data_IF_343964673726
#
_entry.id   IF_343964673726
#
_cell.length_a   1.000
_cell.length_b   1.000
_cell.length_c   1.000
_cell.angle_alpha   90.00
_cell.angle_beta   90.00
_cell.angle_gamma   90.00
#
_symmetry.space_group_name_H-M   'P 1'
#
loop_
_entity.id
_entity.type
_entity.pdbx_description
1 polymer ?
#
# COMPACT_ATOMS: atom_id res chain seq x y z
N UNK A 1 -22.87 -6.98 15.02
CA UNK A 1 -22.67 -8.41 14.87
C UNK A 1 -21.37 -9.01 15.13
N UNK A 2 -21.46 -9.72 16.11
CA UNK A 2 -20.13 -10.38 16.93
C UNK A 2 -19.53 -10.61 15.66
N UNK A 3 -19.57 -10.92 14.52
CA UNK A 3 -18.53 -11.63 13.74
C UNK A 3 -19.38 -12.24 12.16
N UNK A 4 -19.17 -12.90 11.58
CA UNK A 4 -19.80 -13.90 10.06
C UNK A 4 -20.45 -14.85 10.69
N UNK A 5 -21.36 -14.93 10.55
CA UNK A 5 -22.26 -16.58 10.85
C UNK A 5 -22.27 -17.29 10.08
N UNK A 6 -21.83 -18.94 10.60
CA UNK A 6 -22.41 -19.92 9.46
C UNK A 6 -23.96 -20.09 8.69
N UNK A 7 -24.80 -19.99 7.90
CA UNK A 7 -26.02 -20.10 7.39
C UNK A 7 -26.55 -21.55 8.12
N UNK A 8 -26.07 -22.91 8.65
CA UNK A 8 -25.99 -23.75 8.64
C UNK A 8 -26.54 -23.90 10.42
N UNK A 9 -25.54 -23.28 10.73
CA UNK A 9 -25.94 -23.10 12.78
C UNK A 9 -26.26 -21.86 13.12
N UNK A 10 -26.44 -21.27 12.18
CA UNK A 10 -26.86 -19.55 12.76
C UNK A 10 -26.32 -18.95 14.32
N UNK A 11 -25.81 -19.99 14.97
CA UNK A 11 -24.69 -19.44 16.39
C UNK A 11 -23.56 -19.53 16.24
N UNK A 12 -22.89 -20.34 15.24
CA UNK A 12 -21.66 -20.08 15.28
C UNK A 12 -21.08 -19.61 14.26
N UNK A 13 -19.99 -18.74 14.76
CA UNK A 13 -19.12 -17.43 14.29
C UNK A 13 -17.84 -17.84 13.46
N UNK A 14 -17.56 -17.82 12.21
CA UNK A 14 -16.32 -18.34 11.22
C UNK A 14 -15.34 -16.86 11.68
N UNK A 15 -14.82 -18.11 12.40
CA UNK A 15 -13.28 -17.15 13.27
C UNK A 15 -12.45 -16.57 12.35
N UNK A 16 -12.12 -17.41 11.39
CA UNK A 16 -11.32 -17.56 10.34
C UNK A 16 -11.39 -16.87 8.53
N UNK A 17 -11.63 -16.23 8.18
CA UNK A 17 -11.55 -16.43 6.66
C UNK A 17 -10.15 -16.21 6.14
N UNK A 18 -9.51 -17.05 5.14
CA UNK A 18 -8.57 -17.23 4.22
C UNK A 18 -8.26 -17.02 2.76
N UNK A 19 -9.88 -16.81 2.52
CA UNK A 19 -10.67 -17.17 1.38
C UNK A 19 -12.06 -16.72 1.35
N UNK A 20 -12.06 -15.48 0.69
CA UNK A 20 -13.77 -15.19 0.29
C UNK A 20 -13.97 -16.23 -0.94
N UNK A 21 -14.56 -17.84 -0.57
CA UNK A 21 -15.09 -18.16 -1.82
C UNK A 21 -16.86 -18.36 -1.99
N UNK A 22 -17.14 -18.93 -3.00
CA UNK A 22 -18.69 -19.54 -3.46
C UNK A 22 -19.58 -19.28 -2.02
N UNK A 23 -18.80 -20.15 -0.88
CA UNK A 23 -19.63 -20.09 0.07
C UNK A 23 -19.83 -19.32 1.59
N UNK A 24 -18.97 -18.24 1.36
CA UNK A 24 -18.62 -17.28 1.91
C UNK A 24 -19.45 -16.09 1.50
N UNK A 25 -19.13 -15.79 0.17
CA UNK A 25 -20.56 -15.43 -1.05
C UNK A 25 -21.36 -15.91 -0.62
N UNK A 26 -21.82 -16.66 -0.56
CA UNK A 26 -23.65 -17.19 -0.62
C UNK A 26 -24.27 -16.28 1.57
N UNK A 27 -23.19 -15.96 1.93
CA UNK A 27 -23.75 -15.00 3.28
C UNK A 27 -23.96 -14.02 2.90
N UNK A 28 -23.99 -13.47 1.89
CA UNK A 28 -24.53 -11.99 1.48
C UNK A 28 -25.80 -12.07 1.17
N UNK A 29 -26.34 -11.24 1.83
CA UNK A 29 -27.82 -10.84 2.17
C UNK A 29 -28.69 -9.37 1.83
N UNK A 30 -29.72 -9.96 0.54
CA UNK A 30 -30.42 -8.68 0.34
C UNK A 30 -30.96 -8.12 0.90
N UNK A 31 -31.25 -8.78 2.10
CA UNK A 31 -31.82 -7.57 3.21
C UNK A 31 -31.02 -6.20 3.39
N UNK A 32 -31.66 -4.87 3.26
CA UNK A 32 -31.40 -3.59 3.36
C UNK A 32 -31.69 -3.30 4.62
N UNK A 33 -31.64 -2.69 5.89
CA UNK A 33 -32.04 -2.89 7.31
C UNK A 33 -32.38 -0.99 7.10
N UNK A 34 -32.97 -0.79 7.37
CA UNK A 34 -34.04 0.42 7.39
C UNK A 34 -33.12 1.52 8.01
N UNK A 35 -32.30 1.22 8.67
CA UNK A 35 -31.14 1.78 9.93
C UNK A 35 -29.46 1.47 9.17
N UNK A 36 -29.42 1.26 8.42
CA UNK A 36 -27.85 1.17 7.73
C UNK A 36 -28.21 1.07 6.75
N UNK A 37 -27.06 1.45 5.81
CA UNK A 37 -26.34 1.48 4.53
C UNK A 37 -26.02 -0.14 3.90
N UNK A 38 -25.49 -0.35 5.23
CA UNK A 38 -24.65 -1.51 4.98
C UNK A 38 -24.52 -2.66 6.18
N UNK A 39 -25.48 -3.75 5.15
CA UNK A 39 -25.19 -5.23 5.52
C UNK A 39 -24.46 -6.17 5.57
N UNK A 40 -24.45 -7.52 5.41
CA UNK A 40 -22.83 -8.34 5.17
C UNK A 40 -22.26 -8.26 4.03
N UNK A 41 -23.35 -7.90 3.34
CA UNK A 41 -22.66 -8.01 1.49
C UNK A 41 -21.92 -6.62 1.82
N UNK A 42 -21.93 -5.35 1.89
CA UNK A 42 -20.65 -4.51 2.18
C UNK A 42 -19.92 -4.66 3.32
N UNK A 43 -19.61 -5.50 4.03
CA UNK A 43 -18.62 -6.12 4.75
C UNK A 43 -17.92 -6.97 4.52
N UNK A 44 -18.49 -8.06 3.64
CA UNK A 44 -17.89 -8.88 2.32
C UNK A 44 -16.50 -7.84 1.51
N UNK A 45 -17.07 -6.91 0.89
CA UNK A 45 -16.66 -6.13 -0.54
C UNK A 45 -15.90 -5.77 0.81
N UNK A 46 -15.66 -4.87 1.65
CA UNK A 46 -15.01 -4.26 2.26
C UNK A 46 -13.42 -5.56 2.72
N UNK A 47 -13.92 -6.47 3.22
CA UNK A 47 -12.66 -7.61 3.47
C UNK A 47 -12.23 -8.02 2.15
N UNK A 48 -12.93 -8.04 1.05
CA UNK A 48 -12.08 -8.45 -0.43
C UNK A 48 -10.84 -6.82 -0.39
N UNK A 49 -11.18 -6.09 -0.54
CA UNK A 49 -10.67 -4.80 -0.82
C UNK A 49 -9.42 -5.02 0.15
N UNK A 50 -9.65 -4.97 1.92
CA UNK A 50 -8.58 -5.79 2.36
C UNK A 50 -7.97 -6.62 2.04
N UNK A 51 -8.10 -7.99 1.92
CA UNK A 51 -7.66 -9.14 1.74
C UNK A 51 -6.20 -8.76 0.52
N UNK A 52 -6.94 -7.92 -0.65
CA UNK A 52 -6.26 -7.83 -1.96
C UNK A 52 -5.18 -6.74 -1.57
N UNK A 53 -5.53 -6.02 -0.68
CA UNK A 53 -4.55 -4.74 -0.76
C UNK A 53 -3.45 -5.24 1.17
N UNK A 54 -3.22 -6.47 1.31
CA UNK A 54 -2.77 -7.42 1.81
C UNK A 54 -2.90 -6.69 3.12
N UNK A 55 -3.93 -6.49 4.19
CA UNK A 55 -4.62 -5.76 5.30
C UNK A 55 -5.50 -6.69 5.65
N UNK A 56 -5.03 -7.09 6.81
CA UNK A 56 -5.80 -7.66 7.69
C UNK A 56 -7.02 -7.36 7.98
N UNK A 57 -8.66 -7.77 8.28
CA UNK A 57 -9.42 -6.97 8.35
C UNK A 57 -10.26 -8.31 9.67
N UNK A 58 -10.70 -7.33 10.92
CA UNK A 58 -11.74 -7.99 11.84
C UNK A 58 -13.23 -7.01 11.90
N UNK A 59 -14.10 -8.38 12.05
CA UNK A 59 -15.09 -8.01 12.20
C UNK A 59 -15.85 -8.45 13.40
N UNK A 60 -16.33 -7.86 14.04
CA UNK A 60 -16.38 -7.61 15.45
C UNK A 60 -17.83 -6.64 15.78
N UNK A 61 -18.45 -7.08 17.00
CA UNK A 61 -19.34 -5.88 17.80
C UNK A 61 -18.93 -4.61 18.02
N UNK A 62 -19.25 -3.59 17.34
CA UNK A 62 -18.81 -2.30 17.55
C UNK A 62 -19.46 -1.67 18.93
N UNK A 63 -20.70 -2.29 19.39
CA UNK A 63 -21.37 -1.72 20.88
C UNK A 63 -21.22 -2.05 21.66
N UNK A 64 -20.33 -3.18 21.87
CA UNK A 64 -19.31 -3.00 23.43
C UNK A 64 -18.51 -2.19 23.40
N UNK A 65 -18.30 -1.98 24.97
CA UNK A 65 -17.42 -1.03 25.18
C UNK A 65 -15.88 -1.44 25.26
N UNK A 66 -14.92 -0.66 24.78
CA UNK A 66 -13.64 -1.06 24.27
C UNK A 66 -13.71 -2.40 23.15
N UNK A 67 -14.15 -2.18 22.48
CA UNK A 67 -14.30 -3.01 21.14
C UNK A 67 -12.99 -4.01 20.38
N UNK A 68 -11.98 -3.20 20.82
CA UNK A 68 -10.63 -4.22 20.07
C UNK A 68 -10.10 -4.59 21.41
N UNK A 69 -10.29 -4.29 22.55
CA UNK A 69 -9.79 -4.23 23.61
C UNK A 69 -10.49 -5.97 24.25
N UNK A 70 -12.05 -6.00 23.83
CA UNK A 70 -12.69 -7.26 23.19
C UNK A 70 -12.71 -8.07 22.77
N UNK A 71 -11.77 -7.91 20.87
CA UNK A 71 -11.00 -8.68 20.20
C UNK A 71 -10.36 -9.51 20.77
N UNK A 72 -8.94 -9.14 20.96
CA UNK A 72 -8.42 -9.21 21.91
C UNK A 72 -8.26 -9.85 22.89
N UNK A 73 -9.24 -10.19 24.15
CA UNK A 73 -9.42 -11.15 25.00
C UNK A 73 -10.48 -12.02 24.99
N UNK A 74 -11.27 -12.00 24.04
CA UNK A 74 -12.43 -12.97 23.94
C UNK A 74 -12.10 -13.61 22.44
N UNK A 75 -11.33 -13.08 21.57
CA UNK A 75 -11.72 -13.58 20.49
C UNK A 75 -12.70 -13.74 19.51
N UNK A 76 -13.82 -13.10 19.74
CA UNK A 76 -15.04 -13.31 19.21
C UNK A 76 -15.19 -12.51 18.11
N UNK A 77 -14.81 -12.61 17.02
CA UNK A 77 -14.87 -11.65 15.42
C UNK A 77 -14.73 -12.60 14.29
N UNK A 78 -14.83 -12.42 13.13
CA UNK A 78 -14.12 -12.92 12.43
C UNK A 78 -12.80 -12.02 11.59
N UNK A 79 -12.11 -13.08 11.52
CA UNK A 79 -10.41 -12.35 10.74
C UNK A 79 -10.15 -12.99 9.96
N UNK A 80 -10.08 -11.89 9.05
CA UNK A 80 -9.94 -12.08 7.06
C UNK A 80 -8.34 -11.63 7.26
N UNK A 81 -7.56 -13.02 6.71
CA UNK A 81 -6.71 -13.13 6.25
C UNK A 81 -6.35 -12.86 5.14
N UNK A 82 -5.30 -11.85 5.14
CA UNK A 82 -4.61 -11.85 2.92
C UNK A 82 -4.04 -12.54 3.03
N UNK A 83 -3.82 -13.19 1.44
CA UNK A 83 -2.71 -14.40 0.67
C UNK A 83 -1.10 -13.52 1.25
N UNK A 84 -1.81 -11.97 0.13
CA UNK A 84 -0.26 -11.43 0.21
C UNK A 84 -0.09 -10.75 0.96
N UNK A 85 1.58 -10.10 1.35
CA UNK A 85 1.85 -8.93 2.65
C UNK A 85 1.39 -7.69 1.53
N UNK A 86 1.10 -6.63 2.14
CA UNK A 86 0.52 -5.01 2.28
C UNK A 86 2.26 -4.26 1.31
N UNK A 87 3.15 -4.98 1.43
CA UNK A 87 4.23 -4.77 0.44
C UNK A 87 3.70 -5.16 -0.66
N UNK A 88 3.84 -6.59 -0.55
CA UNK A 88 3.36 -7.31 -2.08
C UNK A 88 2.50 -6.59 -2.89
N UNK A 89 1.23 -6.05 -2.09
CA UNK A 89 0.07 -5.53 -2.79
C UNK A 89 0.38 -4.14 -3.72
N UNK A 90 1.11 -3.31 -2.63
CA UNK A 90 1.88 -2.28 -2.94
C UNK A 90 2.92 -1.94 -4.51
N UNK A 91 3.74 -3.18 -4.22
CA UNK A 91 4.69 -3.28 -5.71
C UNK A 91 3.75 -3.57 -6.65
N UNK A 92 3.01 -4.49 -6.50
CA UNK A 92 1.63 -4.84 -7.68
C UNK A 92 1.10 -3.61 -7.75
N UNK A 93 0.49 -2.86 -7.23
CA UNK A 93 -0.34 -1.36 -7.28
C UNK A 93 1.23 -0.44 -8.28
N UNK A 94 2.12 -0.57 -7.78
CA UNK A 94 3.23 0.29 -8.67
C UNK A 94 3.68 0.45 -10.04
N UNK A 95 3.60 -1.15 -10.48
CA UNK A 95 3.78 -1.82 -11.42
C UNK A 95 2.28 -1.81 -12.72
N UNK A 96 1.67 -1.95 -11.88
CA UNK A 96 0.31 -1.62 -12.66
C UNK A 96 -0.45 -0.27 -12.98
N UNK A 97 -0.01 0.43 -12.62
CA UNK A 97 0.14 2.24 -12.96
C UNK A 97 0.33 1.87 -14.40
N UNK A 98 -0.41 2.40 -15.00
CA UNK A 98 -0.35 2.56 -16.76
C UNK A 98 0.44 3.55 -17.00
N UNK A 99 1.12 4.89 -16.12
CA UNK A 99 1.54 6.35 -16.72
C UNK A 99 2.40 6.30 -15.61
N UNK A 100 3.40 6.96 -15.71
CA UNK A 100 4.37 7.32 -14.73
C UNK A 100 4.18 9.05 -14.68
N UNK A 101 4.03 10.14 -13.80
CA UNK A 101 3.63 11.36 -13.86
C UNK A 101 5.11 12.11 -14.06
N UNK A 102 6.10 11.41 -14.37
CA UNK A 102 8.22 11.62 -14.33
C UNK A 102 8.84 10.96 -14.64
N UNK A 103 9.89 11.30 -14.82
CA UNK A 103 10.65 10.52 -15.24
C UNK A 103 12.16 11.35 -14.65
N UNK A 104 12.84 10.19 -13.63
CA UNK A 104 14.02 10.17 -12.80
C UNK A 104 15.33 9.46 -13.24
N UNK A 105 16.50 10.68 -14.58
CA UNK A 105 17.50 9.97 -14.60
C UNK A 105 18.44 9.72 -13.91
N UNK A 106 19.32 8.67 -13.31
CA UNK A 106 20.41 8.14 -12.68
C UNK A 106 21.72 7.80 -12.93
N UNK A 107 23.13 8.23 -12.35
CA UNK A 107 23.98 8.01 -12.82
C UNK A 107 24.06 6.16 -12.46
N UNK A 108 25.74 5.76 -13.00
CA UNK A 108 25.85 4.54 -13.05
C UNK A 108 25.83 3.91 -11.51
N UNK A 109 26.62 4.34 -10.65
CA UNK A 109 26.65 4.12 -9.44
C UNK A 109 25.19 3.80 -8.61
N UNK A 110 24.24 4.79 -9.03
CA UNK A 110 22.70 4.16 -8.56
C UNK A 110 22.22 2.99 -8.86
N UNK A 111 22.63 2.99 -10.16
CA UNK A 111 22.11 2.10 -11.07
C UNK A 111 22.13 0.95 -10.60
N UNK A 112 23.72 0.73 -9.81
CA UNK A 112 23.73 -0.51 -9.71
C UNK A 112 23.68 -0.85 -7.88
N UNK A 113 23.54 0.33 -7.12
CA UNK A 113 22.71 0.32 -6.32
C UNK A 113 21.24 -0.41 -6.12
N UNK A 114 20.49 0.34 -7.08
CA UNK A 114 19.23 -0.09 -7.38
C UNK A 114 19.48 -1.83 -7.72
N UNK A 115 20.03 -2.41 -8.54
CA UNK A 115 20.16 -3.44 -8.89
C UNK A 115 20.64 -4.18 -7.77
N UNK A 116 20.97 -3.76 -6.58
CA UNK A 116 21.70 -4.51 -5.16
C UNK A 116 20.22 -4.14 -4.37
N UNK A 117 19.31 -3.84 -4.65
CA UNK A 117 18.06 -3.62 -3.57
C UNK A 117 18.05 -2.44 -2.64
N UNK A 118 19.00 -1.26 -3.02
CA UNK A 118 19.12 -0.21 -2.08
C UNK A 118 17.87 0.96 -2.88
N UNK A 119 17.87 2.14 -1.80
CA UNK A 119 16.92 2.79 -1.64
C UNK A 119 17.72 3.92 -3.12
N UNK A 120 16.84 5.09 -3.57
CA UNK A 120 17.29 6.10 -4.51
C UNK A 120 17.95 6.95 -3.67
N UNK A 121 19.33 7.81 -3.68
CA UNK A 121 19.83 8.31 -3.55
C UNK A 121 19.74 9.87 -3.96
N UNK A 122 19.60 11.05 -3.47
CA UNK A 122 19.18 12.27 -4.54
C UNK A 122 21.14 12.38 -5.25
N UNK A 123 22.34 11.84 -4.31
CA UNK A 123 23.26 11.83 -5.02
C UNK A 123 23.61 11.09 -6.11
N UNK A 124 23.06 10.05 -6.67
CA UNK A 124 22.85 9.68 -7.64
C UNK A 124 21.76 10.21 -8.59
N UNK A 125 20.57 11.40 -8.46
CA UNK A 125 19.81 11.68 -9.57
C UNK A 125 20.72 12.35 -10.62
N UNK A 126 20.51 12.61 -11.55
CA UNK A 126 21.34 13.23 -12.74
C UNK A 126 19.99 14.54 -13.23
N UNK A 127 19.02 13.84 -13.67
CA UNK A 127 18.29 15.13 -14.26
C UNK A 127 17.06 14.29 -14.07
N UNK A 128 15.88 14.94 -14.00
CA UNK A 128 14.33 14.86 -13.95
C UNK A 128 13.36 15.49 -15.32
N UNK A 129 12.30 14.95 -15.48
CA UNK A 129 11.47 15.21 -16.53
C UNK A 129 10.13 15.33 -15.90
N UNK A 130 9.26 15.70 -16.56
CA UNK A 130 7.72 15.90 -16.11
C UNK A 130 7.29 16.77 -15.17
N UNK A 131 6.21 16.99 -14.27
CA UNK A 131 6.15 17.28 -13.18
C UNK A 131 4.97 16.28 -12.22
N UNK A 132 5.63 15.79 -11.14
CA UNK A 132 4.98 15.53 -10.62
C UNK A 132 5.14 15.42 -8.75
N UNK A 133 4.16 15.69 -7.83
CA UNK A 133 3.90 15.33 -6.28
C UNK A 133 5.02 13.77 -5.78
N UNK A 134 4.91 14.47 -4.22
CA UNK A 134 4.67 13.43 -3.54
C UNK A 134 4.18 12.47 -3.77
N UNK A 135 4.58 11.50 -3.75
CA UNK A 135 3.71 9.55 -3.59
C UNK A 135 3.54 9.39 -5.15
N UNK A 136 3.38 10.57 -5.99
CA UNK A 136 3.37 9.96 -7.41
C UNK A 136 4.43 8.92 -7.82
N UNK A 137 3.95 8.10 -8.82
CA UNK A 137 4.76 7.01 -9.73
C UNK A 137 5.25 8.18 -10.57
N UNK A 138 6.74 7.55 -10.47
CA UNK A 138 7.58 7.72 -11.40
C UNK A 138 8.61 6.83 -12.24
N UNK A 139 9.19 7.19 -13.20
CA UNK A 139 10.00 6.07 -14.03
C UNK A 139 11.38 6.19 -13.44
N UNK A 140 12.23 5.61 -13.37
CA UNK A 140 13.89 5.40 -13.40
C UNK A 140 14.44 5.04 -14.20
N UNK A 141 15.27 5.49 -15.21
CA UNK A 141 16.30 4.84 -16.37
C UNK A 141 17.73 5.88 -16.50
N UNK A 142 18.37 4.51 -16.42
CA UNK A 142 19.83 5.13 -16.81
C UNK A 142 20.42 6.38 -17.72
N UNK A 143 21.20 6.33 -17.92
CA UNK A 143 21.73 7.53 -19.16
C UNK A 143 21.43 7.37 -20.28
N UNK A 144 21.54 6.04 -20.59
CA UNK A 144 21.22 5.39 -22.34
C UNK A 144 19.75 5.35 -22.12
N UNK A 145 18.54 5.87 -21.36
CA UNK A 145 17.06 5.50 -21.29
C UNK A 145 16.49 4.39 -21.34
N UNK A 146 17.45 3.11 -20.65
CA UNK A 146 17.35 2.09 -20.00
C UNK A 146 16.34 2.17 -18.91
N UNK A 147 14.95 1.59 -19.18
CA UNK A 147 14.05 1.61 -17.92
C UNK A 147 14.56 1.00 -17.09
N UNK A 148 14.56 0.46 -15.66
CA UNK A 148 15.27 0.42 -14.38
C UNK A 148 14.20 0.09 -13.82
N UNK A 149 13.23 0.82 -13.32
CA UNK A 149 12.54 0.73 -12.14
C UNK A 149 11.18 1.85 -12.21
N UNK A 150 10.37 1.35 -11.64
CA UNK A 150 9.42 2.64 -11.13
C UNK A 150 9.10 2.40 -9.57
N UNK A 151 8.94 3.69 -8.78
CA UNK A 151 8.85 3.73 -7.94
C UNK A 151 8.24 5.42 -7.16
N UNK A 152 7.20 5.42 -5.71
CA UNK A 152 6.58 6.56 -5.59
C UNK A 152 7.75 7.42 -5.17
N UNK A 153 7.92 8.59 -5.70
CA UNK A 153 8.64 9.60 -5.12
C UNK A 153 8.23 10.12 -4.01
N UNK A 154 9.65 10.26 -2.95
CA UNK A 154 9.26 10.77 -1.48
C UNK A 154 9.24 12.57 -1.47
N UNK A 155 9.24 13.14 -2.98
CA UNK A 155 9.76 14.82 -3.56
C UNK A 155 8.83 15.02 -4.36
N UNK A 156 8.24 16.41 -4.67
CA UNK A 156 7.79 16.63 -5.60
C UNK A 156 8.87 16.79 -6.64
N UNK A 157 8.31 17.13 -7.90
CA UNK A 157 9.74 17.30 -9.28
C UNK A 157 10.64 18.87 -8.48
N UNK A 158 10.33 19.35 -8.02
CA UNK A 158 10.95 20.99 -7.90
C UNK A 158 11.88 21.07 -6.58
N UNK A 159 11.47 20.11 -5.42
CA UNK A 159 12.40 19.57 -4.75
C UNK A 159 13.39 18.75 -5.38
N UNK A 160 13.17 17.64 -5.73
CA UNK A 160 14.18 16.73 -6.46
C UNK A 160 15.21 17.34 -7.22
N UNK A 161 14.92 18.61 -7.90
CA UNK A 161 15.51 19.36 -9.18
C UNK A 161 16.63 20.35 -8.10
N UNK A 162 16.15 20.61 -6.70
CA UNK A 162 16.88 21.76 -5.47
C UNK A 162 18.09 20.40 -4.96
N UNK A 163 17.67 19.14 -5.30
CA UNK A 163 18.98 18.28 -4.30
C UNK A 163 19.48 17.27 -5.04
N UNK A 164 18.64 17.37 -5.78
CA UNK A 164 19.61 16.25 -7.27
C UNK A 164 21.61 16.56 -7.15
N UNK A 165 21.47 15.58 -6.77
CA UNK A 165 23.35 15.20 -7.15
C UNK A 165 23.65 15.53 -6.08
N UNK A 166 23.25 15.93 -4.39
CA UNK A 166 23.50 16.15 -3.31
C UNK A 166 23.88 15.11 -2.08
N UNK A 167 24.03 14.86 -1.22
CA UNK A 167 24.27 14.13 -0.25
C UNK A 167 23.18 14.55 0.64
N UNK A 168 22.94 13.26 1.30
CA UNK A 168 21.43 13.15 2.00
C UNK A 168 21.23 14.06 3.37
N UNK A 169 22.47 14.52 4.19
CA UNK A 169 23.07 15.27 5.27
C UNK A 169 22.41 16.50 4.14
N UNK A 170 22.44 16.95 3.16
CA UNK A 170 22.48 18.40 3.16
C UNK A 170 20.65 18.67 2.70
N UNK A 171 19.97 17.91 2.56
CA UNK A 171 19.09 17.80 2.02
C UNK A 171 17.86 18.74 3.58
N UNK A 172 17.90 18.56 3.82
CA UNK A 172 17.54 19.36 5.67
C UNK A 172 18.06 20.73 5.17
N UNK A 173 18.81 21.08 5.19
CA UNK A 173 19.60 22.71 4.77
C UNK A 173 19.12 22.82 3.55
N UNK A 174 18.94 22.00 2.24
CA UNK A 174 18.43 22.50 0.97
C UNK A 174 16.83 23.52 1.25
N UNK A 175 16.22 22.25 1.75
CA UNK A 175 15.03 22.65 1.42
C UNK A 175 14.12 22.92 2.77
N UNK A 176 15.09 23.51 4.23
CA UNK A 176 14.24 24.19 5.21
C UNK A 176 13.78 23.64 6.25
N UNK A 177 13.13 22.00 5.74
CA UNK A 177 12.41 20.87 6.66
C UNK A 177 13.28 19.71 6.90
N UNK A 178 12.65 19.22 8.35
CA UNK A 178 13.10 17.53 8.22
C UNK A 178 12.31 16.81 7.45
N UNK A 179 13.50 16.32 6.57
CA UNK A 179 12.71 15.40 5.37
C UNK A 179 13.44 13.60 5.74
N UNK A 180 12.75 12.92 4.47
CA UNK A 180 13.49 11.59 4.00
C UNK A 180 14.71 11.90 3.54
N UNK A 181 16.18 10.87 3.81
CA UNK A 181 16.91 11.10 2.99
C UNK A 181 17.21 10.53 1.67
N UNK A 182 15.71 9.86 1.37
CA UNK A 182 16.01 8.68 0.06
C UNK A 182 15.03 9.47 -1.00
N UNK A 183 15.20 9.80 -1.95
CA UNK A 183 14.24 10.53 -3.45
C UNK A 183 13.46 9.23 -3.71
N UNK A 184 13.50 7.65 -3.69
CA UNK A 184 12.69 6.73 -3.82
C UNK A 184 13.27 5.44 -2.79
N UNK A 185 12.20 5.28 -1.33
CA UNK A 185 12.59 4.31 -0.47
C UNK A 185 12.50 3.06 -1.27
N UNK A 186 13.15 1.78 -1.14
CA UNK A 186 13.67 0.30 -1.95
C UNK A 186 12.16 -0.39 -1.67
N UNK A 187 11.17 0.15 -0.16
CA UNK A 187 10.20 -1.06 -0.54
C UNK A 187 8.77 0.03 -1.18
N UNK A 188 9.12 1.30 -1.83
CA UNK A 188 8.33 2.54 -2.80
C UNK A 188 8.98 1.90 -3.49
N UNK A 189 9.73 0.79 -4.32
CA UNK A 189 9.94 0.41 -5.66
C UNK A 189 10.20 -0.79 -6.30
N UNK A 190 10.03 -0.61 -7.48
CA UNK A 190 10.11 -1.72 -8.34
C UNK A 190 10.93 -2.31 -9.52
N UNK A 191 11.49 -3.11 -9.51
CA UNK A 191 12.64 -3.00 -10.75
C UNK A 191 11.53 -3.66 -11.97
N UNK A 192 12.25 -3.25 -13.15
CA UNK A 192 10.97 -3.48 -14.39
C UNK A 192 12.22 -4.81 -15.09
#
# INVERSE_FOLDING_TARGET
VDGLYDKSTKKKIITTVKTIDKKIESLKDNKISDYGSGGITTKLDAAKICMNSGCHMFLANGKKNNPIKSIINTKICTHFIPKISSLDAKKKWIIGSLSSSGIIYIDQGAARALANRKSLLAAGVTKITGSFSKGENVLIVDQNENRLARGLASFNSNEINKIKGKQSKEIEKILGYLSKSEIIHKDDMVML
#
